data_IF_318271535185
#
_entry.id   IF_318271535185
#
_cell.length_a   1.000
_cell.length_b   1.000
_cell.length_c   1.000
_cell.angle_alpha   90.00
_cell.angle_beta   90.00
_cell.angle_gamma   90.00
#
_symmetry.space_group_name_H-M   'P 1'
#
loop_
_entity.id
_entity.type
_entity.pdbx_description
1 polymer ?
#
# COMPACT_ATOMS: atom_id res chain seq x y z
N UNK A 1 19.73 -10.72 -8.38
CA UNK A 1 18.50 -11.42 -7.65
C UNK A 1 17.88 -10.01 -6.50
N UNK A 2 16.42 -9.53 -6.97
CA UNK A 2 16.18 -8.31 -5.98
C UNK A 2 14.53 -8.72 -5.10
N UNK A 3 14.22 -8.43 -4.09
CA UNK A 3 14.00 -8.60 -3.21
C UNK A 3 12.55 -7.51 -3.13
N UNK A 4 11.22 -7.60 -3.34
CA UNK A 4 10.28 -6.39 -2.84
C UNK A 4 9.85 -6.63 -1.17
N UNK A 5 10.48 -5.77 -0.32
CA UNK A 5 10.28 -6.06 1.10
C UNK A 5 9.15 -5.01 1.90
N UNK A 6 8.04 -5.72 2.37
CA UNK A 6 7.09 -4.67 3.00
C UNK A 6 7.29 -4.50 4.50
N UNK A 7 7.40 -3.00 5.01
CA UNK A 7 7.23 -3.02 6.29
C UNK A 7 6.06 -2.31 6.68
N UNK A 8 5.28 -4.09 7.10
CA UNK A 8 3.81 -3.58 7.63
C UNK A 8 4.10 -2.90 9.22
N UNK A 9 3.57 -1.60 9.47
CA UNK A 9 3.15 -1.31 10.69
C UNK A 9 2.15 -0.47 11.30
N UNK A 10 1.43 -1.16 11.92
CA UNK A 10 0.43 -0.68 12.65
C UNK A 10 0.51 0.47 13.23
N UNK A 11 1.05 2.19 12.95
CA UNK A 11 1.38 2.70 13.78
C UNK A 11 0.74 3.40 14.72
N UNK A 12 -0.42 3.50 14.98
CA UNK A 12 -1.45 3.92 15.91
C UNK A 12 -1.37 2.98 16.79
N UNK A 13 -1.38 1.70 16.38
CA UNK A 13 -1.75 0.80 17.64
C UNK A 13 -0.18 0.25 18.60
N UNK A 14 0.88 1.12 18.03
CA UNK A 14 2.31 0.30 18.63
C UNK A 14 2.79 1.74 19.81
N UNK A 15 2.56 2.35 18.80
CA UNK A 15 3.29 4.52 19.33
C UNK A 15 2.19 5.39 19.63
N UNK A 16 2.19 5.62 20.64
CA UNK A 16 1.40 7.24 21.01
C UNK A 16 1.79 8.22 20.54
N UNK A 17 0.45 8.50 19.82
CA UNK A 17 0.99 10.26 19.00
C UNK A 17 2.04 11.11 19.92
N UNK A 18 3.02 11.74 19.15
CA UNK A 18 3.42 12.52 19.37
C UNK A 18 4.96 12.29 19.99
N UNK A 19 4.60 10.52 20.51
CA UNK A 19 6.26 9.58 20.68
C UNK A 19 7.02 9.90 19.52
N UNK A 20 8.50 9.58 20.09
CA UNK A 20 9.71 9.87 18.88
C UNK A 20 9.57 8.13 18.80
N UNK A 21 8.68 7.33 18.88
CA UNK A 21 8.81 5.66 18.44
C UNK A 21 7.68 6.01 17.26
N UNK A 22 6.84 6.72 17.47
CA UNK A 22 5.49 7.05 15.84
C UNK A 22 6.41 7.60 15.09
N UNK A 23 7.54 8.74 14.99
CA UNK A 23 8.34 9.55 14.48
C UNK A 23 9.44 8.12 13.81
N UNK A 24 9.81 7.68 14.20
CA UNK A 24 10.68 6.74 14.29
C UNK A 24 10.16 5.54 12.88
N UNK A 25 8.56 4.86 13.52
CA UNK A 25 8.10 4.16 13.04
C UNK A 25 7.82 4.46 11.08
N UNK A 26 9.01 4.59 10.34
CA UNK A 26 8.67 4.59 9.44
C UNK A 26 8.53 3.02 8.45
N UNK A 27 6.94 3.40 8.14
CA UNK A 27 6.61 1.86 7.69
C UNK A 27 6.67 2.09 6.07
N UNK A 28 7.33 1.57 5.17
CA UNK A 28 7.77 1.60 3.73
C UNK A 28 7.81 0.45 3.37
N UNK A 29 8.02 0.50 1.92
CA UNK A 29 8.40 -0.44 0.90
C UNK A 29 9.95 -0.65 0.45
N UNK A 30 10.95 -1.05 0.70
CA UNK A 30 11.82 -1.33 0.36
C UNK A 30 12.45 -2.78 -0.94
N UNK A 31 13.75 -1.89 -1.46
CA UNK A 31 14.14 -3.10 -2.62
C UNK A 31 15.78 -3.37 -1.61
N UNK A 32 15.81 -4.49 -1.90
CA UNK A 32 16.91 -5.61 -1.41
C UNK A 32 17.80 -6.55 -2.53
N UNK A 33 18.75 -6.21 -2.66
CA UNK A 33 19.51 -7.19 -3.07
C UNK A 33 20.04 -8.33 -2.45
N UNK A 34 19.31 -9.29 -2.87
CA UNK A 34 19.59 -10.71 -2.28
C UNK A 34 20.32 -11.88 -3.18
N UNK A 35 21.07 -11.23 -4.44
CA UNK A 35 21.94 -12.13 -4.77
C UNK A 35 22.83 -12.75 -3.98
N UNK A 36 23.59 -12.58 -2.94
CA UNK A 36 23.89 -13.51 -1.79
C UNK A 36 22.91 -13.23 -1.03
N UNK A 37 21.91 -14.27 -1.04
CA UNK A 37 21.00 -14.52 0.56
C UNK A 37 21.62 -14.41 1.78
N UNK A 38 22.86 -14.66 2.08
CA UNK A 38 23.61 -14.54 3.44
C UNK A 38 24.19 -13.10 3.68
N UNK A 39 24.18 -12.22 2.94
CA UNK A 39 24.45 -10.69 2.85
C UNK A 39 23.28 -9.60 2.29
N UNK A 40 22.21 -9.64 2.42
CA UNK A 40 21.24 -8.93 1.83
C UNK A 40 21.59 -7.65 2.19
N UNK A 41 21.19 -6.96 0.83
CA UNK A 41 21.35 -5.44 0.88
C UNK A 41 20.39 -4.75 0.38
N UNK A 42 19.62 -3.43 1.48
CA UNK A 42 19.14 -2.52 1.27
C UNK A 42 19.86 -1.72 0.06
N UNK A 43 19.01 -1.30 -1.09
CA UNK A 43 19.88 -0.43 -2.34
C UNK A 43 18.64 0.58 -2.69
N UNK A 44 17.52 0.39 -2.42
CA UNK A 44 16.30 1.69 -2.51
C UNK A 44 15.03 1.38 -1.34
N UNK A 45 14.52 2.62 -0.98
CA UNK A 45 13.39 2.46 -0.69
C UNK A 45 12.40 3.14 -1.33
N UNK A 46 10.87 3.10 -1.38
CA UNK A 46 10.53 3.19 -2.35
C UNK A 46 9.80 4.48 -1.81
N UNK A 47 9.30 5.62 -3.21
CA UNK A 47 8.52 7.19 -2.76
C UNK A 47 7.60 6.77 -1.45
N UNK A 48 7.41 7.52 -0.83
CA UNK A 48 6.13 7.51 0.84
C UNK A 48 5.17 8.17 -0.77
N UNK A 49 4.13 7.43 -0.20
CA UNK A 49 2.85 7.74 -0.30
C UNK A 49 2.43 9.64 -0.34
N UNK A 50 1.97 10.63 -1.60
CA UNK A 50 2.02 11.46 -1.32
C UNK A 50 0.38 11.38 -1.19
N UNK A 51 -0.36 12.65 -0.34
CA UNK A 51 -1.49 13.02 0.01
C UNK A 51 -2.08 13.42 -1.07
N UNK A 52 -3.25 12.92 -1.98
CA UNK A 52 -3.68 13.51 -2.57
C UNK A 52 -4.63 15.11 -2.30
N UNK A 53 -4.84 16.25 -3.28
CA UNK A 53 -4.50 17.05 -3.09
C UNK A 53 -6.64 17.06 -2.40
N UNK A 54 -7.19 16.25 -3.22
CA UNK A 54 -8.87 16.52 -2.91
C UNK A 54 -8.97 15.26 -1.46
N UNK A 55 -7.90 15.00 -0.98
CA UNK A 55 -7.97 14.38 0.10
C UNK A 55 -8.33 14.82 1.56
N UNK A 56 -9.65 14.48 1.57
CA UNK A 56 -10.18 15.22 2.75
C UNK A 56 -9.54 14.92 4.30
N UNK A 57 -8.57 14.71 4.69
CA UNK A 57 -7.15 14.79 5.07
C UNK A 57 -6.12 15.35 5.53
N UNK A 58 -5.32 15.61 6.10
CA UNK A 58 -4.38 16.67 5.55
C UNK A 58 -2.89 15.42 5.79
N UNK A 59 -3.26 14.42 5.70
CA UNK A 59 -2.23 13.20 6.04
C UNK A 59 -3.07 11.65 5.56
N UNK A 60 -2.77 10.27 6.17
CA UNK A 60 -2.94 9.06 5.80
C UNK A 60 -2.77 8.95 7.52
N UNK A 61 -2.13 8.95 8.39
CA UNK A 61 -2.17 8.73 9.29
C UNK A 61 -3.02 10.05 10.58
N UNK A 62 -4.68 9.34 10.62
CA UNK A 62 -5.67 10.48 10.82
C UNK A 62 -5.73 10.55 12.24
N UNK A 63 -5.12 9.48 12.85
CA UNK A 63 -5.71 9.28 14.28
C UNK A 63 -6.23 10.69 15.39
N UNK A 64 -5.35 11.97 14.87
CA UNK A 64 -6.08 13.00 15.58
C UNK A 64 -7.32 13.67 15.01
N UNK A 65 -8.14 13.57 13.61
CA UNK A 65 -8.96 13.91 13.34
C UNK A 65 -10.25 13.13 13.38
N UNK A 66 -10.60 12.03 14.11
CA UNK A 66 -11.54 11.37 14.60
C UNK A 66 -11.84 10.20 13.21
N UNK A 67 -11.11 10.22 12.77
CA UNK A 67 -11.16 8.65 11.92
C UNK A 67 -10.19 7.91 12.43
N UNK A 68 -9.92 6.58 11.79
CA UNK A 68 -9.16 5.72 12.00
C UNK A 68 -9.24 4.48 11.26
N UNK A 69 -7.48 4.25 10.82
CA UNK A 69 -7.06 3.21 10.13
C UNK A 69 -5.60 3.26 10.12
N UNK A 70 -5.07 2.22 10.09
CA UNK A 70 -3.39 1.63 9.39
C UNK A 70 -2.72 2.64 8.46
N UNK A 71 -1.89 2.83 8.50
CA UNK A 71 -1.48 3.48 7.50
C UNK A 71 -0.03 2.87 7.58
N UNK A 72 0.03 2.38 5.95
CA UNK A 72 1.78 1.51 6.29
C UNK A 72 1.73 0.69 5.05
N UNK A 73 2.92 0.10 4.65
CA UNK A 73 2.72 -1.06 3.00
C UNK A 73 1.66 -2.03 3.78
N UNK A 74 0.78 -2.95 3.10
CA UNK A 74 0.49 -4.18 3.95
C UNK A 74 0.98 -5.32 2.56
N UNK A 75 0.18 -6.14 1.78
CA UNK A 75 0.50 -7.07 1.02
C UNK A 75 0.51 -6.49 -0.83
N UNK A 76 1.37 -7.34 -1.26
CA UNK A 76 1.49 -6.89 -2.44
C UNK A 76 1.23 -7.67 -3.33
N UNK A 77 1.46 -7.78 -4.66
CA UNK A 77 0.63 -8.35 -6.16
C UNK A 77 2.42 -9.40 -5.68
N UNK A 78 1.75 -10.40 -6.34
CA UNK A 78 3.02 -11.30 -6.45
C UNK A 78 3.10 -12.11 -7.08
N UNK A 79 3.92 -12.09 -8.74
CA UNK A 79 4.42 -13.11 -9.59
C UNK A 79 4.32 -14.30 -9.70
N UNK A 80 3.59 -15.19 -9.33
CA UNK A 80 3.60 -16.60 -9.50
C UNK A 80 3.65 -17.32 -10.93
N UNK A 81 4.88 -17.54 -10.63
CA UNK A 81 5.70 -18.60 -12.46
C UNK A 81 4.97 -19.62 -12.72
N UNK A 82 3.91 -20.35 -11.55
CA UNK A 82 3.00 -21.23 -11.74
C UNK A 82 1.42 -20.80 -12.11
N UNK A 83 1.61 -19.45 -12.13
CA UNK A 83 -0.18 -18.83 -12.28
C UNK A 83 0.18 -18.27 -13.58
N UNK A 84 -0.06 -18.71 -14.51
CA UNK A 84 0.63 -17.94 -15.35
C UNK A 84 -0.96 -16.92 -16.16
N UNK A 85 -1.87 -16.98 -15.46
CA UNK A 85 -2.88 -15.87 -15.37
C UNK A 85 -3.04 -14.48 -14.63
N UNK A 86 -2.01 -14.40 -13.59
CA UNK A 86 -1.16 -13.56 -13.29
C UNK A 86 -0.28 -12.62 -14.06
N UNK A 87 -0.31 -11.34 -13.93
CA UNK A 87 0.70 -10.73 -14.47
C UNK A 87 2.39 -11.00 -13.61
N UNK A 88 3.47 -10.84 -14.97
CA UNK A 88 4.50 -11.96 -14.54
C UNK A 88 5.72 -10.74 -14.46
N UNK A 89 4.98 -9.16 -14.59
CA UNK A 89 6.10 -8.52 -14.95
C UNK A 89 7.07 -7.84 -13.80
N UNK A 90 8.46 -7.88 -13.89
CA UNK A 90 9.87 -7.92 -13.04
C UNK A 90 9.62 -6.26 -12.84
N UNK A 91 9.23 -5.18 -13.84
CA UNK A 91 9.31 -3.63 -14.01
C UNK A 91 8.22 -3.32 -13.21
N UNK A 92 7.24 -3.36 -12.23
CA UNK A 92 6.05 -3.23 -11.46
C UNK A 92 5.89 -3.80 -10.30
N UNK A 93 5.72 -3.10 -9.39
CA UNK A 93 5.26 -2.94 -8.26
C UNK A 93 3.87 -2.66 -7.81
N UNK A 94 2.87 -3.43 -7.44
CA UNK A 94 1.55 -3.20 -6.91
C UNK A 94 1.26 -3.71 -5.20
N UNK A 95 1.21 -2.37 -4.53
CA UNK A 95 0.99 -2.84 -3.18
C UNK A 95 -0.12 -1.74 -2.37
N UNK A 96 -0.80 -2.60 -1.83
CA UNK A 96 -1.36 -1.94 -0.65
C UNK A 96 -0.89 -1.50 0.59
N UNK A 97 -1.61 -0.34 0.65
CA UNK A 97 -1.08 0.98 1.57
C UNK A 97 -1.71 1.05 2.93
N UNK A 98 -3.04 0.37 3.24
CA UNK A 98 -4.11 0.62 3.79
C UNK A 98 -4.82 1.59 3.47
N UNK A 99 -4.86 2.73 4.68
CA UNK A 99 -5.15 4.63 4.37
C UNK A 99 -4.73 5.15 3.13
N UNK A 100 -3.91 4.71 2.55
CA UNK A 100 -2.99 5.10 1.56
C UNK A 100 -3.61 4.73 0.18
N UNK A 101 -4.41 3.82 0.34
CA UNK A 101 -4.68 2.95 -0.89
C UNK A 101 -3.51 2.32 -1.87
N UNK A 102 -4.57 2.25 -2.89
CA UNK A 102 -3.62 0.98 -3.83
C UNK A 102 -2.74 1.81 -4.43
N UNK A 103 -1.32 1.89 -4.61
CA UNK A 103 0.21 1.94 -4.99
C UNK A 103 0.51 1.27 -6.56
N UNK A 104 1.01 1.92 -7.58
CA UNK A 104 1.84 1.43 -8.67
C UNK A 104 2.98 1.76 -8.31
N UNK A 105 4.35 1.23 -8.72
CA UNK A 105 5.44 2.23 -9.21
C UNK A 105 5.83 1.19 -10.06
N UNK A 106 7.32 2.05 -10.39
CA UNK A 106 8.26 1.79 -11.88
C UNK A 106 8.70 1.23 -10.94
N UNK A 107 9.86 0.04 -11.60
CA UNK A 107 10.91 -0.26 -10.74
C UNK A 107 11.90 -1.22 -11.85
N UNK A 108 11.61 -0.77 -12.65
CA UNK A 108 12.66 -0.78 -13.86
C UNK A 108 14.12 -0.89 -13.88
N UNK A 109 14.19 0.84 -13.26
CA UNK A 109 15.29 1.07 -12.10
C UNK A 109 15.27 1.00 -11.06
N UNK A 110 15.79 -0.40 -10.64
CA UNK A 110 15.78 -0.26 -9.01
C UNK A 110 16.36 0.33 -7.84
N UNK A 111 17.25 1.45 -8.47
CA UNK A 111 17.78 2.38 -8.09
C UNK A 111 16.67 3.95 -7.80
N UNK A 112 15.99 3.76 -8.61
CA UNK A 112 15.48 5.24 -8.82
C UNK A 112 13.73 4.52 -9.28
N UNK A 113 13.02 4.52 -8.18
CA UNK A 113 12.18 3.89 -8.19
C UNK A 113 11.05 5.20 -8.59
N UNK A 114 10.08 4.99 -8.92
CA UNK A 114 8.95 6.20 -9.29
C UNK A 114 7.39 5.82 -8.79
N UNK A 115 6.66 6.39 -8.76
CA UNK A 115 5.39 6.27 -7.95
C UNK A 115 4.76 6.29 -9.64
N UNK A 116 3.66 5.31 -10.48
CA UNK A 116 3.03 5.60 -11.20
C UNK A 116 1.60 6.10 -11.60
N UNK A 117 0.95 5.71 -10.45
CA UNK A 117 -0.58 5.71 -9.98
C UNK A 117 -0.76 5.66 -8.96
N UNK A 118 -1.41 6.10 -8.59
CA UNK A 118 -2.63 5.64 -7.43
C UNK A 118 -4.20 5.10 -7.39
N UNK A 119 -4.27 4.30 -6.50
CA UNK A 119 -6.08 4.17 -6.47
C UNK A 119 -6.48 4.82 -5.02
N UNK A 120 -7.12 5.46 -4.19
CA UNK A 120 -7.61 5.62 -3.16
C UNK A 120 -9.32 5.24 -3.28
N UNK A 121 -9.66 4.33 -2.22
CA UNK A 121 -11.04 3.87 -2.38
C UNK A 121 -12.07 5.39 -1.69
N UNK A 122 -13.07 5.97 -1.96
CA UNK A 122 -14.06 5.95 -1.18
C UNK A 122 -14.02 5.79 0.07
N UNK A 123 -13.74 6.68 1.08
CA UNK A 123 -14.62 6.30 2.98
C UNK A 123 -15.49 5.20 2.83
N UNK A 124 -15.91 4.63 3.84
CA UNK A 124 -17.26 3.45 3.61
C UNK A 124 -18.01 4.41 4.14
N UNK A 125 -19.46 4.19 3.87
CA UNK A 125 -20.53 4.57 4.81
C UNK A 125 -21.14 3.96 5.58
N UNK A 126 -20.03 3.13 7.00
CA UNK A 126 -20.25 2.50 7.59
C UNK A 126 -20.29 3.02 9.22
N UNK A 127 -21.25 2.35 10.33
CA UNK A 127 -21.16 2.90 11.42
C UNK A 127 -19.58 2.38 11.74
N UNK A 128 -19.27 3.02 13.01
CA UNK A 128 -17.89 2.58 13.71
C UNK A 128 -18.17 1.13 13.90
N UNK A 129 -19.37 0.69 14.83
CA UNK A 129 -19.83 -0.42 15.39
C UNK A 129 -20.07 -1.63 14.26
N UNK A 130 -19.81 -0.96 12.93
CA UNK A 130 -20.48 -1.97 11.99
C UNK A 130 -19.02 -2.04 11.02
N UNK A 131 -18.18 -1.81 11.62
CA UNK A 131 -16.27 -1.81 11.04
C UNK A 131 -15.79 -3.24 11.19
N UNK A 132 -14.78 -3.33 10.55
CA UNK A 132 -13.68 -4.65 10.60
C UNK A 132 -13.17 -4.26 11.86
N UNK A 133 -13.02 -2.98 12.67
CA UNK A 133 -12.05 -2.74 13.92
C UNK A 133 -13.12 -1.98 14.45
N UNK A 134 -14.47 -2.61 15.24
CA UNK A 134 -15.31 -1.64 15.93
C UNK A 134 -15.03 -1.11 17.08
N UNK A 135 -13.99 -1.32 18.09
CA UNK A 135 -13.12 -1.03 18.86
C UNK A 135 -13.15 0.50 18.75
N UNK A 136 -12.68 0.86 17.89
CA UNK A 136 -11.38 2.66 16.94
C UNK A 136 -12.68 3.64 17.00
N UNK A 137 -12.45 4.73 17.59
CA UNK A 137 -13.65 5.88 17.75
C UNK A 137 -13.53 5.95 16.26
N UNK A 138 -14.02 7.02 15.63
CA UNK A 138 -14.54 8.06 14.73
C UNK A 138 -15.04 7.26 13.35
N UNK A 139 -14.99 7.92 12.36
CA UNK A 139 -15.50 7.45 10.84
C UNK A 139 -14.26 6.65 10.41
N UNK A 140 -14.64 5.98 9.92
CA UNK A 140 -14.03 4.68 9.16
C UNK A 140 -13.07 5.47 8.17
N UNK A 141 -11.66 5.31 7.74
CA UNK A 141 -11.04 5.20 6.40
C UNK A 141 -11.20 3.81 5.75
N UNK A 142 -11.30 4.18 4.32
CA UNK A 142 -11.11 2.90 3.09
C UNK A 142 -9.83 2.76 3.49
N UNK A 143 -9.36 1.08 3.54
CA UNK A 143 -8.18 0.67 3.81
C UNK A 143 -8.01 -0.48 2.59
N UNK A 144 -7.33 -0.54 1.68
CA UNK A 144 -7.08 -1.48 1.25
C UNK A 144 -6.03 -2.47 1.59
N UNK A 145 -6.05 -3.55 1.62
CA UNK A 145 -5.85 -4.98 2.31
C UNK A 145 -4.62 -5.70 1.11
N UNK A 146 -5.39 -6.08 0.30
CA UNK A 146 -4.33 -7.00 -0.33
C UNK A 146 -4.71 -6.53 -2.03
N UNK A 147 -3.92 -7.08 -3.37
CA UNK A 147 -4.22 -6.67 -4.15
C UNK A 147 -3.65 -8.19 -5.29
N UNK A 148 -4.11 -8.49 -6.35
CA UNK A 148 -3.67 -9.18 -7.52
C UNK A 148 -3.84 -8.46 -8.92
N UNK A 149 -2.93 -8.99 -9.97
CA UNK A 149 -3.18 -8.43 -10.95
C UNK A 149 -2.85 -9.56 -11.95
N UNK A 150 -4.28 -9.81 -13.09
CA UNK A 150 -4.01 -10.60 -13.92
C UNK A 150 -3.47 -10.25 -15.17
N UNK A 151 -3.26 -11.20 -16.19
CA UNK A 151 -2.38 -11.33 -17.14
C UNK A 151 -2.89 -9.78 -18.28
N UNK A 152 -4.51 -9.54 -18.55
CA UNK A 152 -4.96 -8.49 -18.80
C UNK A 152 -4.59 -7.34 -18.48
N UNK A 153 -4.11 -7.36 -17.27
CA UNK A 153 -3.68 -6.16 -16.53
C UNK A 153 -5.11 -5.72 -15.82
N UNK A 154 -6.11 -6.42 -15.32
CA UNK A 154 -6.70 -5.95 -14.41
C UNK A 154 -6.41 -6.12 -12.86
N UNK A 155 -6.37 -5.13 -11.99
CA UNK A 155 -6.03 -5.00 -10.56
C UNK A 155 -7.27 -5.47 -9.74
N UNK A 156 -6.97 -6.36 -8.98
CA UNK A 156 -8.40 -6.62 -8.18
C UNK A 156 -7.76 -6.08 -6.31
N UNK A 157 -8.59 -5.56 -5.69
CA UNK A 157 -8.49 -5.18 -4.99
C UNK A 157 -9.18 -5.29 -3.73
N UNK A 158 -8.47 -5.64 -2.56
CA UNK A 158 -9.98 -6.14 -1.24
C UNK A 158 -9.59 -4.86 0.18
N UNK A 159 -10.97 -4.16 0.67
CA UNK A 159 -10.76 -3.56 1.17
C UNK A 159 -11.38 -3.78 2.59
N UNK A 160 -11.37 -3.47 3.35
CA UNK A 160 -11.38 -4.16 4.99
C UNK A 160 -13.32 -3.49 5.27
N UNK A 161 -13.39 -2.30 5.02
CA UNK A 161 -14.89 -2.39 5.26
C UNK A 161 -15.73 -1.81 3.78
N UNK A 162 -15.06 -2.09 2.79
CA UNK A 162 -15.97 -1.50 1.86
C UNK A 162 -16.09 -2.86 0.67
N UNK A 163 -15.42 -3.68 1.06
CA UNK A 163 -15.27 -4.93 0.16
C UNK A 163 -14.47 -4.93 -0.91
N UNK A 164 -14.63 -5.11 -2.56
CA UNK A 164 -14.03 -5.43 -3.46
C UNK A 164 -13.69 -4.52 -4.57
N UNK A 165 -12.68 -4.22 -5.11
CA UNK A 165 -12.72 -3.49 -6.46
C UNK A 165 -11.93 -4.39 -7.59
N UNK A 166 -12.50 -4.16 -8.66
CA UNK A 166 -11.58 -4.28 -10.34
C UNK A 166 -11.30 -3.11 -10.83
N UNK A 167 -10.04 -2.61 -10.62
CA UNK A 167 -9.67 -1.87 -11.24
C UNK A 167 -8.86 -2.25 -12.65
N UNK A 168 -8.42 -1.02 -13.64
CA UNK A 168 -7.70 -1.02 -15.06
C UNK A 168 -7.00 0.44 -14.52
N UNK A 169 -5.95 0.20 -15.20
CA UNK A 169 -5.08 1.51 -14.87
C UNK A 169 -5.33 2.49 -16.28
N UNK A 170 -5.43 3.72 -16.00
CA UNK A 170 -5.75 4.38 -17.05
C UNK A 170 -4.54 5.35 -16.90
N UNK A 171 -4.49 5.82 -18.18
CA UNK A 171 -3.11 6.75 -18.48
C UNK A 171 -2.25 6.19 -19.64
N UNK A 172 -0.63 7.28 -20.11
CA UNK A 172 -0.20 7.00 -20.78
C UNK A 172 0.60 5.77 -21.24
N UNK A 173 0.20 5.18 -22.19
CA UNK A 173 0.47 3.62 -22.50
C UNK A 173 1.94 2.77 -21.69
N UNK A 174 1.29 1.65 -20.88
CA UNK A 174 2.49 0.63 -21.19
C UNK A 174 3.17 0.46 -22.21
N UNK A 175 3.71 0.97 -22.86
CA UNK A 175 4.92 0.81 -24.45
C UNK A 175 6.19 0.28 -23.83
#
# INVERSE_FOLDING_TARGET
NLCVVTNEGERFQFFPEGSIKEAQAMNNIHMVDVSDPTHPTLIAEFPYPEVPEDFPYPNFNVMNLGCQGPFGPHNLHEPMSNKPWLEQRGDRVYCCYFAAGLRIYDVSDPYYIKELAYFSPPNPNKKPEDSFFPGLPGPRNAMTEDCCVDDRGYIYVTCFDDGFYVLKRTGAADN
#
